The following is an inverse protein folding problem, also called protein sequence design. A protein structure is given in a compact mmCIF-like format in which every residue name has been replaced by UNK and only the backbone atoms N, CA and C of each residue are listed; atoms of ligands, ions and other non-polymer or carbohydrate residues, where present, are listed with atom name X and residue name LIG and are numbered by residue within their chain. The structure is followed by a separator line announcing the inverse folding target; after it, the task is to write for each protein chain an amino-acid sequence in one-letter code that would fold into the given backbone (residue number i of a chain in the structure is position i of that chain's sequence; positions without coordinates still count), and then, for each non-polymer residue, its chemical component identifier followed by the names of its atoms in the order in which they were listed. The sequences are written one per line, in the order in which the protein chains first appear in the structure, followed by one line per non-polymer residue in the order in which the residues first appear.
data_IF_746653416089
#
_entry.id   IF_746653416089
#
_cell.length_a   1.000
_cell.length_b   1.000
_cell.length_c   1.000
_cell.angle_alpha   90.00
_cell.angle_beta   90.00
_cell.angle_gamma   90.00
#
_symmetry.space_group_name_H-M   'P 1'
#
loop_
_entity.id
_entity.type
_entity.pdbx_description
1 polymer ?
#
# COMPACT_ATOMS: atom_id res chain seq x y z
N UNK A 1 0.31 3.72 20.90
CA UNK A 1 -0.59 3.39 19.79
C UNK A 1 0.91 2.47 18.91
N UNK A 2 2.00 2.83 18.91
CA UNK A 2 2.96 2.54 17.83
C UNK A 2 3.25 0.68 17.75
N UNK A 3 3.20 -0.03 18.49
CA UNK A 3 3.14 -1.27 18.62
C UNK A 3 2.17 -2.63 17.83
N UNK A 4 0.89 -1.68 17.11
CA UNK A 4 0.66 -2.60 16.11
C UNK A 4 1.22 -2.62 14.70
N UNK A 5 1.39 -4.28 13.85
CA UNK A 5 1.36 -4.10 12.53
C UNK A 5 0.66 -3.65 11.42
N UNK A 6 -0.86 -3.20 11.70
CA UNK A 6 -1.35 -2.62 10.82
C UNK A 6 -0.58 -1.08 10.82
N UNK A 7 -0.54 -0.45 11.79
CA UNK A 7 0.09 1.07 11.92
C UNK A 7 1.27 1.27 11.86
N UNK A 8 2.22 0.70 12.06
CA UNK A 8 3.76 0.22 10.94
C UNK A 8 3.33 0.06 9.35
N UNK A 9 2.39 -0.63 8.88
CA UNK A 9 2.18 -0.82 7.65
C UNK A 9 1.62 0.20 7.08
N UNK A 10 0.71 0.65 7.53
CA UNK A 10 0.17 2.04 7.33
C UNK A 10 0.75 3.60 7.10
N UNK A 11 1.38 3.47 8.22
CA UNK A 11 2.77 4.87 8.32
C UNK A 11 3.78 4.60 7.33
N UNK A 12 3.82 3.41 6.61
CA UNK A 12 4.87 3.29 5.85
C UNK A 12 4.64 3.44 4.33
N UNK A 13 3.08 3.12 4.19
CA UNK A 13 1.83 3.24 3.14
C UNK A 13 1.85 4.56 2.69
N UNK A 14 1.54 5.13 3.99
CA UNK A 14 1.17 7.02 3.84
C UNK A 14 3.08 7.81 3.37
N UNK A 15 3.56 6.87 4.07
CA UNK A 15 4.97 7.86 3.58
C UNK A 15 5.51 7.87 2.17
N UNK A 16 5.43 6.54 2.11
CA UNK A 16 5.88 5.75 0.59
C UNK A 16 5.18 6.79 -0.59
N UNK A 17 3.91 6.68 -0.32
CA UNK A 17 2.75 7.58 -1.23
C UNK A 17 2.06 8.93 -1.03
N UNK A 18 2.89 9.48 0.15
CA UNK A 18 2.82 10.80 0.68
C UNK A 18 1.54 11.10 0.64
N UNK A 19 0.59 10.71 1.34
CA UNK A 19 -0.49 10.22 1.59
C UNK A 19 -0.75 10.34 3.05
N UNK A 20 -2.31 10.58 3.25
CA UNK A 20 -2.71 10.53 4.72
C UNK A 20 -3.75 9.91 4.43
N UNK A 21 -3.51 8.52 5.65
CA UNK A 21 -4.59 7.22 5.95
C UNK A 21 -5.54 7.54 6.67
N UNK A 22 -6.93 8.39 6.73
CA UNK A 22 -8.06 8.42 8.36
C UNK A 22 -7.70 6.72 8.69
N UNK A 23 -8.02 6.97 9.59
CA UNK A 23 -7.59 5.57 11.07
C UNK A 23 -9.64 5.99 12.00
N UNK A 24 -10.22 4.83 12.03
CA UNK A 24 -11.22 4.94 12.67
C UNK A 24 -11.73 3.55 13.22
N UNK A 25 -11.26 3.16 14.42
CA UNK A 25 -11.52 2.09 14.66
C UNK A 25 -13.00 1.66 14.68
N UNK A 26 -13.39 0.22 14.96
CA UNK A 26 -14.65 -0.19 14.78
C UNK A 26 -15.16 -0.22 16.37
N UNK A 27 -16.68 0.54 16.22
CA UNK A 27 -17.25 0.04 17.96
C UNK A 27 -18.31 -0.82 18.62
N UNK A 28 -17.98 -1.72 17.27
CA UNK A 28 -18.76 -2.59 17.45
C UNK A 28 -17.83 -4.13 16.98
N UNK A 29 -16.98 -4.81 17.78
CA UNK A 29 -16.48 -5.70 17.52
C UNK A 29 -17.12 -6.74 17.83
N UNK A 30 -18.01 -7.08 18.14
CA UNK A 30 -18.86 -8.34 18.23
C UNK A 30 -19.26 -8.92 17.14
N UNK A 31 -20.28 -8.07 15.77
CA UNK A 31 -20.57 -8.42 14.82
C UNK A 31 -19.20 -8.78 13.34
N UNK A 32 -17.71 -8.45 13.74
CA UNK A 32 -16.69 -9.06 13.03
C UNK A 32 -16.34 -10.57 13.71
N UNK A 33 -15.94 -11.18 12.33
CA UNK A 33 -14.94 -12.72 12.37
C UNK A 33 -13.80 -12.45 13.34
N UNK A 34 -13.67 -13.31 14.06
CA UNK A 34 -12.18 -13.64 14.84
C UNK A 34 -11.25 -12.79 13.94
N UNK A 35 -10.72 -13.48 12.41
CA UNK A 35 -9.73 -13.40 11.53
C UNK A 35 -9.60 -12.14 11.55
N UNK A 36 -11.02 -11.10 11.00
CA UNK A 36 -10.89 -9.50 10.47
C UNK A 36 -10.64 -8.45 12.20
N UNK A 37 -11.13 -9.39 13.83
CA UNK A 37 -11.08 -8.48 14.17
C UNK A 37 -9.66 -7.12 14.81
N UNK A 38 -8.69 -8.17 14.29
CA UNK A 38 -7.69 -7.16 14.90
C UNK A 38 -7.68 -5.69 13.57
N UNK A 39 -7.93 -6.13 12.51
CA UNK A 39 -8.05 -5.03 11.50
C UNK A 39 -9.14 -3.72 11.50
N UNK A 40 -10.26 -4.40 12.03
CA UNK A 40 -11.66 -4.39 12.50
C UNK A 40 -11.58 -3.02 13.73
N UNK A 41 -10.55 -3.55 14.53
CA UNK A 41 -9.82 -2.85 15.90
C UNK A 41 -8.97 -1.64 15.81
N UNK A 42 -8.28 -1.62 14.42
CA UNK A 42 -7.37 -0.87 13.82
C UNK A 42 -8.28 0.34 13.41
N UNK A 43 -9.17 -0.34 12.06
CA UNK A 43 -10.08 0.73 11.23
C UNK A 43 -11.23 -0.05 11.18
N UNK A 44 -12.46 0.29 11.34
CA UNK A 44 -13.79 0.20 10.32
C UNK A 44 -13.67 0.83 9.08
N UNK A 45 -13.49 -0.15 7.86
CA UNK A 45 -13.18 0.62 6.78
C UNK A 45 -11.61 1.32 6.91
N UNK A 46 -11.43 1.07 5.42
CA UNK A 46 -10.39 1.47 5.43
C UNK A 46 -9.57 2.03 3.64
N UNK A 47 -9.22 3.05 2.93
CA UNK A 47 -9.15 3.06 1.51
C UNK A 47 -7.74 3.43 1.45
N UNK A 48 -7.21 2.74 0.62
CA UNK A 48 -5.62 2.11 0.55
C UNK A 48 -5.40 2.69 -1.39
N UNK A 49 -4.43 3.06 -1.66
CA UNK A 49 -3.97 3.17 -2.97
C UNK A 49 -4.43 1.94 -3.55
N UNK A 50 -4.60 0.67 -3.16
CA UNK A 50 -4.75 -0.36 -3.52
C UNK A 50 -5.86 -1.20 -3.35
N UNK A 51 -6.37 -0.79 -2.08
CA UNK A 51 -7.31 -1.96 -0.98
C UNK A 51 -8.13 -0.83 -0.93
N UNK A 52 -9.60 -1.14 -0.79
CA UNK A 52 -10.91 -0.76 0.12
C UNK A 52 -11.56 -1.51 0.69
N UNK A 53 -11.03 -1.58 1.69
CA UNK A 53 -12.09 -2.20 3.41
C UNK A 53 -13.08 -1.33 3.53
N UNK A 54 -14.07 -2.03 3.16
CA UNK A 54 -15.49 -1.54 3.78
C UNK A 54 -15.87 -1.61 4.98
N UNK A 55 -16.65 -0.61 5.50
CA UNK A 55 -17.23 -0.80 7.18
C UNK A 55 -17.96 -1.72 7.39
N UNK A 56 -17.68 -2.55 8.45
CA UNK A 56 -18.45 -4.00 8.91
C UNK A 56 -20.10 -3.67 8.50
N UNK A 57 -20.84 -2.65 8.68
CA UNK A 57 -22.04 -2.74 8.39
C UNK A 57 -22.42 -2.70 7.26
N UNK A 58 -21.48 -2.43 6.47
CA UNK A 58 -21.38 -2.40 4.54
C UNK A 58 -20.83 -4.10 4.30
N UNK A 59 -20.56 -4.76 4.92
CA UNK A 59 -19.65 -5.69 3.90
C UNK A 59 -20.95 -6.93 3.63
N UNK A 60 -21.10 -7.18 2.80
CA UNK A 60 -21.83 -8.40 2.42
C UNK A 60 -21.96 -9.71 2.51
N UNK A 61 -22.89 -9.96 3.42
CA UNK A 61 -22.89 -11.57 3.87
C UNK A 61 -23.61 -12.68 2.85
N UNK A 62 -24.46 -12.10 2.06
CA UNK A 62 -26.11 -12.71 1.41
C UNK A 62 -25.21 -13.49 0.12
N UNK A 63 -24.56 -12.84 -0.56
CA UNK A 63 -23.91 -13.20 -2.32
C UNK A 63 -23.10 -14.32 -2.23
N UNK A 64 -22.22 -14.71 -1.12
CA UNK A 64 -21.33 -15.88 -1.02
C UNK A 64 -21.09 -16.89 0.12
N UNK A 65 -22.27 -17.70 0.08
CA UNK A 65 -22.82 -18.57 1.34
C UNK A 65 -21.55 -19.12 2.25
N UNK A 66 -21.34 -18.85 3.45
CA UNK A 66 -20.08 -18.66 4.52
C UNK A 66 -19.21 -17.70 4.24
N UNK A 67 -18.83 -17.15 3.22
CA UNK A 67 -18.11 -15.73 2.84
C UNK A 67 -18.70 -14.72 3.71
N UNK A 68 -17.71 -13.69 3.84
CA UNK A 68 -18.15 -12.30 4.15
C UNK A 68 -17.04 -11.56 2.96
N UNK A 69 -18.00 -10.61 1.98
CA UNK A 69 -16.96 -9.74 1.25
C UNK A 69 -16.78 -8.45 2.28
N UNK A 70 -16.01 -8.20 2.57
CA UNK A 70 -15.03 -7.31 3.00
C UNK A 70 -14.59 -6.37 3.03
N UNK A 71 -13.92 -5.96 1.51
CA UNK A 71 -13.34 -5.25 0.52
C UNK A 71 -13.15 -5.55 -0.62
N UNK A 72 -12.91 -4.58 -1.63
CA UNK A 72 -12.37 -5.07 -2.72
C UNK A 72 -10.82 -4.07 -3.43
N UNK A 73 -10.47 -4.78 -4.42
CA UNK A 73 -9.75 -3.44 -5.12
C UNK A 73 -10.18 -3.05 -5.94
N UNK A 74 -9.57 -1.62 -6.16
CA UNK A 74 -10.50 -0.67 -7.13
C UNK A 74 -10.42 -1.31 -8.54
N UNK A 75 -10.21 -2.98 -8.69
CA UNK A 75 -10.79 -3.17 -10.12
C UNK A 75 -11.61 -4.55 -9.80
N UNK A 76 -11.50 -5.36 -10.29
CA UNK A 76 -12.17 -6.46 -9.97
C UNK A 76 -11.93 -8.00 -8.94
N UNK A 77 -11.28 -8.09 -7.90
CA UNK A 77 -10.98 -8.52 -6.85
C UNK A 77 -11.92 -8.18 -5.56
N UNK A 78 -12.56 -9.14 -5.24
CA UNK A 78 -12.86 -8.76 -3.82
C UNK A 78 -12.09 -9.73 -2.27
N UNK A 79 -12.22 -8.85 -1.51
CA UNK A 79 -11.24 -9.32 -0.32
C UNK A 79 -12.67 -10.22 0.97
N UNK A 80 -12.41 -11.52 0.78
CA UNK A 80 -13.44 -12.13 1.29
C UNK A 80 -12.60 -12.96 2.29
N UNK A 81 -13.27 -13.09 3.73
CA UNK A 81 -13.44 -13.88 4.75
C UNK A 81 -14.23 -14.94 5.13
N UNK A 82 -14.03 -15.82 5.22
CA UNK A 82 -14.97 -17.34 5.34
C UNK A 82 -15.08 -17.39 6.69
N UNK A 83 -16.14 -17.23 7.25
CA UNK A 83 -16.75 -17.09 8.77
C UNK A 83 -16.50 -18.59 9.42
N UNK A 84 -15.48 -19.56 9.66
CA UNK A 84 -15.24 -20.80 10.18
C UNK A 84 -14.52 -21.79 10.00
N UNK A 85 -13.55 -21.19 9.08
CA UNK A 85 -12.56 -22.24 8.44
C UNK A 85 -11.09 -21.31 8.29
N UNK A 86 -10.13 -22.03 8.62
CA UNK A 86 -8.86 -21.47 8.26
C UNK A 86 -8.28 -22.23 7.32
N UNK A 87 -7.22 -21.77 6.51
CA UNK A 87 -7.29 -20.70 6.41
C UNK A 87 -8.47 -19.67 5.51
N UNK A 88 -8.60 -18.34 6.38
CA UNK A 88 -10.01 -17.52 6.41
C UNK A 88 -10.07 -16.73 5.54
N UNK A 89 -8.94 -16.37 4.60
CA UNK A 89 -8.91 -14.63 3.79
C UNK A 89 -8.58 -15.00 2.87
N UNK A 90 -8.75 -14.44 1.76
CA UNK A 90 -8.32 -14.55 0.68
C UNK A 90 -9.03 -13.22 -0.49
N UNK A 91 -7.99 -12.92 -1.46
CA UNK A 91 -8.51 -12.34 -2.61
C UNK A 91 -8.72 -13.16 -4.15
N UNK A 92 -10.00 -12.65 -4.20
CA UNK A 92 -10.49 -13.44 -5.04
C UNK A 92 -11.54 -12.95 -6.42
N UNK A 93 -11.17 -13.29 -7.43
CA UNK A 93 -11.25 -12.58 -8.75
C UNK A 93 -13.16 -12.76 -9.21
N UNK A 94 -13.75 -12.23 -9.13
CA UNK A 94 -15.20 -12.74 -9.29
C UNK A 94 -15.47 -13.05 -10.31
N UNK A 95 -14.98 -12.42 -12.01
CA UNK A 95 -14.61 -12.93 -12.74
C UNK A 95 -14.56 -14.27 -13.53
N UNK A 96 -13.34 -14.95 -13.23
CA UNK A 96 -12.70 -16.21 -13.38
C UNK A 96 -13.75 -16.80 -13.23
N UNK A 97 -14.43 -16.68 -12.53
CA UNK A 97 -15.37 -18.17 -12.22
C UNK A 97 -14.70 -19.83 -11.33
N UNK A 98 -13.59 -18.74 -10.38
CA UNK A 98 -13.08 -20.16 -9.84
C UNK A 98 -13.68 -20.37 -8.61
N UNK A 99 -13.32 -21.58 -7.94
CA UNK A 99 -13.94 -22.09 -6.33
C UNK A 99 -13.42 -20.78 -5.65
N UNK A 100 -13.54 -20.26 -4.08
CA UNK A 100 -13.61 -19.69 -3.42
C UNK A 100 -12.54 -20.15 -2.55
N UNK A 101 -11.10 -19.79 -2.53
CA UNK A 101 -10.24 -20.34 -1.39
C UNK A 101 -9.80 -20.11 -0.39
N UNK A 102 -9.09 -20.04 0.87
CA UNK A 102 -8.93 -19.77 1.92
C UNK A 102 -7.39 -19.29 1.65
N UNK A 103 -6.56 -18.75 1.64
CA UNK A 103 -5.05 -18.75 1.32
C UNK A 103 -4.17 -18.07 2.91
N UNK A 104 -5.02 -17.05 3.56
CA UNK A 104 -4.62 -16.32 4.37
C UNK A 104 -5.15 -16.46 5.68
N UNK A 105 -3.73 -16.87 6.77
CA UNK A 105 -4.50 -16.86 7.95
C UNK A 105 -4.93 -15.95 8.78
N UNK A 106 -4.18 -14.61 8.68
CA UNK A 106 -4.55 -13.11 9.04
C UNK A 106 -4.49 -12.51 8.59
N UNK A 107 -5.06 -11.23 8.79
CA UNK A 107 -5.64 -9.96 8.60
C UNK A 107 -4.48 -8.75 7.91
N UNK A 108 -3.20 -9.13 9.10
CA UNK A 108 -2.10 -8.23 8.23
C UNK A 108 -1.12 -9.14 7.51
N UNK A 109 -1.29 -10.46 7.44
CA UNK A 109 -0.61 -11.39 6.27
C UNK A 109 -0.79 -10.95 4.75
N UNK A 110 -2.46 -11.07 5.08
CA UNK A 110 -2.64 -10.96 3.64
C UNK A 110 -2.93 -9.16 3.32
N UNK A 111 -3.05 -8.47 3.62
CA UNK A 111 -2.71 -7.02 3.53
C UNK A 111 -0.99 -6.43 3.36
N UNK A 112 -0.83 -7.03 4.05
CA UNK A 112 1.18 -7.32 3.29
C UNK A 112 1.40 -8.32 1.71
N UNK A 113 0.67 -8.79 1.81
CA UNK A 113 0.67 -9.75 0.19
C UNK A 113 -0.12 -8.57 -0.90
N UNK A 114 -1.24 -7.72 -0.23
CA UNK A 114 -1.80 -7.32 -1.28
C UNK A 114 -0.92 -5.80 -1.67
N UNK A 115 -0.27 -5.51 -0.83
CA UNK A 115 0.54 -4.15 -1.06
C UNK A 115 1.89 -4.59 -1.70
N UNK A 116 2.66 -5.68 -1.45
CA UNK A 116 3.68 -6.28 -1.96
C UNK A 116 3.19 -6.48 -3.48
N UNK A 117 2.27 -7.56 -3.86
CA UNK A 117 1.27 -7.59 -5.27
C UNK A 117 1.25 -6.34 -5.85
N UNK A 118 1.09 -5.49 -5.39
CA UNK A 118 0.19 -4.02 -5.95
C UNK A 118 2.01 -3.04 -6.25
N UNK A 119 3.13 -3.07 -5.47
CA UNK A 119 4.29 -2.92 -5.71
C UNK A 119 4.94 -3.36 -6.85
N UNK A 120 4.80 -4.80 -6.95
CA UNK A 120 5.44 -5.31 -7.63
C UNK A 120 4.80 -5.56 -9.17
N UNK A 121 3.89 -4.94 -9.20
CA UNK A 121 3.26 -4.59 -10.69
C UNK A 121 3.85 -3.98 -11.62
N UNK A 122 4.59 -4.31 -12.73
CA UNK A 122 5.28 -3.45 -13.60
C UNK A 122 4.45 -2.76 -14.72
N UNK A 123 3.88 -1.47 -13.85
CA UNK A 123 3.88 -0.31 -14.83
C UNK A 123 4.71 0.81 -14.73
N UNK A 124 5.46 1.58 -15.46
CA UNK A 124 6.08 2.53 -16.63
C UNK A 124 5.10 3.98 -16.22
N UNK A 125 3.89 3.88 -15.93
CA UNK A 125 3.86 5.56 -15.58
C UNK A 125 3.70 6.18 -14.24
N UNK A 126 4.56 5.65 -13.67
CA UNK A 126 4.54 6.27 -12.11
C UNK A 126 5.69 7.00 -12.46
N UNK A 127 5.99 8.12 -11.21
CA UNK A 127 6.66 9.07 -10.69
C UNK A 127 7.14 8.90 -9.29
N UNK A 128 8.43 9.84 -8.97
CA UNK A 128 9.03 9.96 -8.03
C UNK A 128 9.01 11.52 -8.22
N UNK A 129 8.25 12.00 -6.35
CA UNK A 129 8.61 12.85 -6.27
C UNK A 129 9.00 13.08 -5.25
N UNK A 130 10.57 14.00 -5.44
CA UNK A 130 10.92 14.74 -4.17
C UNK A 130 10.76 16.02 -3.60
N UNK A 131 10.39 16.36 -2.56
CA UNK A 131 9.97 17.58 -2.43
C UNK A 131 10.61 18.12 -1.41
N UNK A 132 11.35 17.49 -0.50
CA UNK A 132 12.74 18.55 0.36
C UNK A 132 14.14 17.42 0.24
N UNK A 133 15.24 18.39 0.11
CA UNK A 133 16.37 17.48 0.57
C UNK A 133 17.01 18.98 1.96
N UNK A 134 17.45 18.05 3.00
CA UNK A 134 18.06 18.19 3.88
C UNK A 134 19.50 19.01 3.58
N UNK A 135 19.79 19.79 4.08
CA UNK A 135 21.40 20.71 3.61
C UNK A 135 22.56 19.93 3.88
N UNK A 136 21.67 18.75 5.35
CA UNK A 136 23.38 17.68 5.74
C UNK A 136 23.39 16.04 4.67
N UNK A 137 22.51 16.19 3.73
CA UNK A 137 22.53 15.33 2.74
C UNK A 137 23.55 15.25 2.14
N UNK A 138 23.61 13.53 1.99
CA UNK A 138 24.65 13.45 0.91
C UNK A 138 24.24 13.43 -0.64
N UNK A 139 24.28 14.18 -1.07
CA UNK A 139 23.99 14.45 -2.59
C UNK A 139 24.09 13.72 -3.55
N UNK A 140 25.73 13.02 -3.74
CA UNK A 140 26.13 12.02 -4.39
C UNK A 140 25.56 10.52 -4.15
N UNK A 141 24.87 10.26 -2.82
CA UNK A 141 24.78 9.05 -2.27
C UNK A 141 23.05 9.26 -2.83
N UNK A 142 22.66 10.08 -2.90
CA UNK A 142 20.93 10.68 -3.71
C UNK A 142 21.21 10.04 -4.94
N UNK A 143 21.99 11.00 -5.40
CA UNK A 143 22.26 10.46 -6.98
C UNK A 143 22.77 8.95 -7.29
N UNK A 144 23.24 8.23 -6.47
CA UNK A 144 23.41 6.59 -6.96
C UNK A 144 21.93 6.14 -6.78
N UNK A 145 21.57 6.30 -5.87
CA UNK A 145 19.95 5.75 -5.88
C UNK A 145 19.13 6.32 -7.09
N UNK A 146 18.99 7.51 -7.55
CA UNK A 146 17.99 8.05 -8.53
C UNK A 146 18.87 7.62 -9.70
N UNK A 147 19.75 7.03 -10.08
CA UNK A 147 20.49 7.07 -11.31
C UNK A 147 19.71 5.41 -12.22
N UNK A 148 19.38 4.81 -11.31
CA UNK A 148 19.07 3.47 -12.09
C UNK A 148 17.36 3.80 -12.91
N UNK A 149 16.49 4.51 -12.26
CA UNK A 149 15.42 4.96 -12.80
C UNK A 149 16.07 6.40 -13.74
N UNK A 150 16.47 7.12 -13.57
CA UNK A 150 17.13 8.66 -14.36
C UNK A 150 17.87 8.29 -15.50
N UNK A 151 17.54 9.10 -16.92
CA UNK A 151 18.75 8.88 -17.88
C UNK A 151 19.53 10.50 -17.59
N UNK A 152 19.20 11.54 -16.33
CA UNK A 152 20.28 12.20 -16.50
C UNK A 152 21.35 12.33 -16.34
N UNK A 153 22.10 13.29 -16.90
CA UNK A 153 23.46 13.16 -16.47
C UNK A 153 23.35 13.26 -14.81
N UNK A 154 24.60 12.83 -13.90
CA UNK A 154 25.02 13.33 -12.90
C UNK A 154 24.98 15.00 -12.44
N UNK A 155 25.57 15.38 -13.24
CA UNK A 155 25.62 17.29 -13.15
C UNK A 155 24.25 18.15 -13.38
N UNK A 156 22.93 16.82 -13.77
CA UNK A 156 21.77 17.23 -14.16
C UNK A 156 21.15 17.39 -13.01
N UNK A 157 21.31 16.06 -12.31
CA UNK A 157 20.74 15.94 -11.27
C UNK A 157 21.39 16.28 -10.09
N UNK A 158 22.70 16.76 -10.34
CA UNK A 158 22.95 17.43 -9.10
C UNK A 158 22.15 18.82 -9.13
N UNK A 159 22.30 19.44 -10.45
CA UNK A 159 21.58 20.88 -10.33
C UNK A 159 19.70 20.94 -10.36
N UNK A 160 19.35 19.27 -10.17
CA UNK A 160 17.93 19.51 -9.68
C UNK A 160 17.85 19.68 -8.14
N UNK A 161 18.79 18.60 -7.94
CA UNK A 161 19.43 18.50 -5.61
C UNK A 161 19.60 20.10 -5.30
N UNK A 162 19.77 21.17 -6.38
CA UNK A 162 20.12 22.51 -5.80
C UNK A 162 19.22 23.57 -6.22
N UNK A 163 18.24 23.10 -6.75
CA UNK A 163 16.60 23.67 -7.21
C UNK A 163 15.50 23.61 -6.05
N UNK A 164 15.61 22.23 -5.72
CA UNK A 164 14.68 22.23 -4.73
C UNK A 164 13.61 20.72 -4.91
N UNK A 165 12.72 21.15 -4.79
CA UNK A 165 11.89 19.81 -4.92
C UNK A 165 11.73 19.70 -6.91
N UNK A 166 11.53 18.33 -7.34
CA UNK A 166 11.58 17.78 -8.80
C UNK A 166 10.92 16.65 -8.87
N UNK A 167 10.80 16.50 -9.93
CA UNK A 167 10.03 14.97 -10.32
C UNK A 167 10.82 14.02 -11.25
N UNK A 168 10.82 12.64 -10.76
CA UNK A 168 11.43 11.77 -12.20
C UNK A 168 10.05 10.92 -12.53
N UNK A 169 9.82 11.25 -14.14
CA UNK A 169 8.65 10.87 -14.15
C UNK A 169 8.72 9.57 -15.12
N UNK A 170 7.75 8.58 -15.50
CA UNK A 170 7.96 7.31 -16.11
C UNK A 170 8.90 6.40 -15.62
N UNK A 171 8.62 6.02 -14.47
CA UNK A 171 9.27 5.05 -13.62
C UNK A 171 8.67 3.99 -13.40
N UNK A 172 8.99 2.34 -13.49
CA UNK A 172 8.55 1.38 -13.01
C UNK A 172 8.56 1.21 -11.26
N UNK A 173 6.92 1.10 -11.04
CA UNK A 173 6.46 0.89 -9.61
C UNK A 173 7.18 0.56 -8.48
N UNK A 174 7.88 -1.19 -8.79
CA UNK A 174 8.77 -1.34 -7.95
C UNK A 174 9.77 -0.48 -7.59
N UNK A 175 10.50 -0.16 -9.42
CA UNK A 175 12.08 0.70 -8.76
C UNK A 175 11.82 1.98 -8.11
N UNK A 176 10.87 2.80 -8.25
CA UNK A 176 10.21 3.97 -7.63
C UNK A 176 9.99 3.89 -6.22
N UNK A 177 9.29 3.04 -6.05
CA UNK A 177 8.68 2.40 -4.16
C UNK A 177 10.89 2.23 -3.82
N UNK A 178 12.09 1.28 -4.42
CA UNK A 178 12.96 1.02 -4.08
C UNK A 178 13.44 2.00 -3.46
N UNK A 179 13.94 2.80 -4.85
CA UNK A 179 14.16 4.73 -4.80
C UNK A 179 13.58 5.24 -3.73
N UNK A 180 12.43 5.35 -3.44
CA UNK A 180 11.63 5.98 -2.18
C UNK A 180 12.56 5.85 -1.00
N UNK A 181 12.08 4.25 -0.97
CA UNK A 181 13.01 3.41 0.57
C UNK A 181 14.08 4.38 0.81
N UNK A 182 15.35 4.02 -0.34
CA UNK A 182 16.42 4.37 -0.13
C UNK A 182 16.49 5.77 0.15
N UNK A 183 15.85 6.89 -0.31
CA UNK A 183 15.55 8.14 -0.28
C UNK A 183 15.37 8.62 1.24
N UNK A 184 14.66 7.72 1.49
CA UNK A 184 14.26 7.81 3.20
C UNK A 184 14.89 7.77 4.29
N UNK A 185 16.10 6.48 4.02
CA UNK A 185 17.07 6.40 5.21
C UNK A 185 18.36 7.29 4.56
N UNK A 186 18.15 8.36 3.91
CA UNK A 186 18.95 8.86 3.63
C UNK A 186 18.36 10.54 4.24
N UNK A 187 17.13 10.68 4.44
CA UNK A 187 16.73 11.38 5.47
C UNK A 187 15.64 12.77 3.71
N UNK A 188 15.63 12.15 2.56
CA UNK A 188 15.41 12.91 1.61
C UNK A 188 13.68 12.67 1.72
N UNK A 189 13.12 13.90 1.83
CA UNK A 189 11.44 13.74 1.42
C UNK A 189 10.87 13.36 0.42
N UNK A 190 10.04 12.18 -0.01
CA UNK A 190 9.42 12.23 -1.39
C UNK A 190 8.75 11.06 -1.25
N UNK A 191 8.04 10.97 -2.27
CA UNK A 191 6.46 10.01 -2.51
C UNK A 191 6.78 9.46 -3.79
N UNK A 192 6.35 7.98 -4.18
CA UNK A 192 5.57 7.55 -5.61
C UNK A 192 4.26 8.20 -5.76
N UNK A 193 4.37 8.92 -7.03
CA UNK A 193 3.16 8.95 -7.61
C UNK A 193 2.28 7.93 -8.87
N UNK A 194 1.07 7.35 -8.23
CA UNK A 194 1.33 6.50 -9.07
C UNK A 194 0.30 6.65 -9.85
N UNK A 195 0.14 6.68 -11.30
CA UNK A 195 -1.03 7.04 -12.51
C UNK A 195 -1.96 6.08 -11.92
N UNK A 196 -3.28 6.17 -11.88
CA UNK A 196 -4.50 5.18 -11.28
C UNK A 196 -5.55 4.98 -12.60
#
# INVERSE_FOLDING_TARGET
MVDSPFAMLVAQIEREFGVSIPISPSTDVAIVPDTLRPLYSFSDGLTLPFANIHKMADCNRTTYPDWICFGSDNYFSYFLCHVSQAPALTTWDHEVHTEIEGVFDTAIDWLTDEYESFIDTDTDDNAVRVTEIPDGVSKTAAITEIKPICDKSSSDLLGLFRSGAFVIPNVVRSDAFNVVRALHDLGISCHVECNT
#
